data_IF_338078338266
#
_entry.id   IF_338078338266
#
_cell.length_a   1.000
_cell.length_b   1.000
_cell.length_c   1.000
_cell.angle_alpha   90.00
_cell.angle_beta   90.00
_cell.angle_gamma   90.00
#
_symmetry.space_group_name_H-M   'P 1'
#
loop_
_entity.id
_entity.type
_entity.pdbx_description
1 polymer ?
#
# COMPACT_ATOMS: atom_id res chain seq x y z
N UNK A 1 -23.05 9.55 27.61
CA UNK A 1 -22.70 9.00 28.94
C UNK A 1 -20.89 8.51 28.52
N UNK A 2 -20.14 9.79 28.78
CA UNK A 2 -19.03 9.73 28.54
C UNK A 2 -17.70 8.69 28.72
N UNK A 3 -17.33 7.76 27.89
CA UNK A 3 -16.72 6.06 28.08
C UNK A 3 -14.88 7.58 28.33
N UNK A 4 -14.64 7.19 29.56
CA UNK A 4 -13.53 7.49 29.97
C UNK A 4 -12.01 6.55 28.90
N UNK A 5 -11.29 7.36 28.22
CA UNK A 5 -10.05 6.54 27.60
C UNK A 5 -8.99 6.85 28.57
N UNK A 6 -8.53 5.70 29.35
CA UNK A 6 -7.94 5.83 30.19
C UNK A 6 -6.36 5.36 29.38
N UNK A 7 -5.80 6.47 29.16
CA UNK A 7 -4.50 7.06 28.65
C UNK A 7 -3.13 6.76 30.25
N UNK A 8 -3.00 5.44 29.82
CA UNK A 8 -1.87 4.68 30.68
C UNK A 8 -1.21 3.90 30.04
N UNK A 9 -0.07 4.54 29.02
CA UNK A 9 1.24 3.46 28.64
C UNK A 9 2.19 4.65 27.72
N UNK A 10 2.83 5.96 28.65
CA UNK A 10 3.18 6.58 28.44
C UNK A 10 4.90 6.57 29.26
N UNK A 11 4.76 5.41 30.48
CA UNK A 11 6.12 6.08 31.21
C UNK A 11 6.98 4.43 31.17
N UNK A 12 6.72 3.96 30.10
CA UNK A 12 7.69 2.79 29.50
C UNK A 12 8.76 3.14 28.80
N UNK A 13 8.74 4.54 28.25
CA UNK A 13 9.66 5.47 27.75
C UNK A 13 10.87 5.94 27.52
N UNK A 14 10.94 6.08 29.04
CA UNK A 14 11.85 7.23 29.24
C UNK A 14 12.96 5.62 29.78
N UNK A 15 13.26 4.42 29.77
CA UNK A 15 14.25 3.95 30.01
C UNK A 15 15.17 2.81 28.76
N UNK A 16 14.57 3.19 27.82
CA UNK A 16 15.06 2.57 26.39
C UNK A 16 16.40 3.34 25.76
N UNK A 17 16.97 4.52 26.23
CA UNK A 17 17.70 5.47 25.43
C UNK A 17 19.06 5.72 25.95
N UNK A 18 19.70 4.53 26.43
CA UNK A 18 20.62 4.43 27.11
C UNK A 18 21.98 3.21 26.40
N UNK A 19 21.59 2.70 25.36
CA UNK A 19 22.23 1.64 24.78
C UNK A 19 22.24 1.92 22.69
N UNK A 20 22.53 3.45 22.63
CA UNK A 20 23.50 3.73 21.39
C UNK A 20 24.51 4.42 21.60
N UNK A 21 25.34 3.65 21.61
CA UNK A 21 26.79 4.01 21.98
C UNK A 21 27.08 2.75 20.41
N UNK A 22 27.77 3.32 19.20
CA UNK A 22 28.23 2.51 18.43
C UNK A 22 29.11 1.40 19.14
N UNK A 23 28.98 0.61 19.26
CA UNK A 23 30.44 -0.73 19.66
C UNK A 23 30.49 -1.19 18.22
N UNK A 24 31.51 -0.60 17.74
CA UNK A 24 32.75 -1.31 16.97
C UNK A 24 32.63 -2.82 17.36
N UNK A 25 32.05 -3.48 16.72
CA UNK A 25 32.31 -5.09 16.66
C UNK A 25 34.06 -5.67 16.04
N UNK A 26 34.74 -5.29 16.35
CA UNK A 26 36.08 -5.77 16.16
C UNK A 26 35.71 -7.06 16.46
N UNK A 27 35.52 -7.59 15.39
CA UNK A 27 35.58 -9.31 14.82
C UNK A 27 36.93 -9.84 15.50
N UNK A 28 37.83 -9.98 16.51
CA UNK A 28 39.04 -10.44 16.68
C UNK A 28 38.91 -12.08 16.44
N UNK A 29 38.88 -12.87 15.34
CA UNK A 29 39.68 -14.40 15.24
C UNK A 29 40.48 -14.42 16.69
N UNK A 30 40.67 -15.06 17.32
CA UNK A 30 41.59 -15.46 18.04
C UNK A 30 42.54 -16.37 17.69
N UNK A 31 43.46 -16.44 16.94
CA UNK A 31 44.35 -17.65 16.33
C UNK A 31 45.52 -17.21 17.50
N UNK A 32 46.07 -17.92 18.53
CA UNK A 32 46.64 -17.95 19.20
C UNK A 32 48.04 -18.28 18.83
N UNK A 33 49.07 -17.36 18.64
CA UNK A 33 50.95 -17.38 18.50
C UNK A 33 51.40 -16.83 19.76
N UNK A 34 52.60 -17.88 19.87
CA UNK A 34 53.22 -17.49 20.59
C UNK A 34 53.62 -15.90 21.26
N UNK A 35 54.30 -15.59 22.32
CA UNK A 35 54.43 -14.19 22.67
C UNK A 35 56.15 -13.69 21.82
N UNK A 36 56.19 -13.06 20.93
CA UNK A 36 56.70 -12.28 20.13
C UNK A 36 57.77 -11.22 21.18
N UNK A 37 58.93 -10.90 21.08
CA UNK A 37 59.91 -10.07 22.23
C UNK A 37 60.27 -8.96 21.72
N UNK A 38 59.10 -8.28 21.10
CA UNK A 38 59.37 -6.79 20.65
C UNK A 38 57.86 -5.72 20.99
N UNK A 39 58.45 -5.08 22.38
CA UNK A 39 57.93 -4.30 22.88
C UNK A 39 58.24 -2.96 22.31
N UNK A 40 57.93 -2.23 20.94
CA UNK A 40 58.53 -1.09 20.78
C UNK A 40 58.03 -0.73 19.44
N UNK A 41 56.65 -0.23 19.46
CA UNK A 41 55.82 0.95 19.01
C UNK A 41 54.14 0.40 19.07
N UNK A 42 53.84 1.19 20.32
CA UNK A 42 52.06 1.36 19.32
C UNK A 42 51.92 2.63 18.75
N UNK A 43 52.30 1.71 17.45
CA UNK A 43 51.58 2.81 16.33
C UNK A 43 50.10 2.13 16.30
N UNK A 44 49.33 3.58 16.91
CA UNK A 44 48.06 3.38 16.46
C UNK A 44 47.74 2.61 15.08
N UNK A 45 47.18 1.50 15.62
CA UNK A 45 46.63 0.55 14.33
C UNK A 45 45.01 1.58 13.68
N UNK A 46 45.44 2.23 12.95
CA UNK A 46 43.88 3.07 12.35
C UNK A 46 43.04 2.32 11.75
N UNK A 47 41.93 2.06 12.65
CA UNK A 47 41.27 0.78 11.87
C UNK A 47 41.04 1.29 10.48
N UNK A 48 41.46 -0.38 9.76
CA UNK A 48 40.59 -0.15 8.23
C UNK A 48 39.91 0.02 7.81
N UNK A 49 39.30 1.17 7.84
CA UNK A 49 38.04 1.66 6.90
C UNK A 49 37.44 0.26 6.04
N UNK A 50 36.51 -0.51 6.01
CA UNK A 50 36.77 -1.66 5.39
C UNK A 50 35.93 -0.70 3.61
N UNK A 51 36.81 -1.86 2.56
CA UNK A 51 36.00 -0.85 1.52
C UNK A 51 34.28 -0.76 1.31
N UNK A 52 33.74 -0.15 1.22
CA UNK A 52 32.60 -0.23 1.06
C UNK A 52 32.03 -0.15 -0.50
N UNK A 53 30.63 -0.50 -0.61
CA UNK A 53 30.36 -0.58 -1.90
C UNK A 53 28.86 0.49 -2.03
N UNK A 54 28.76 1.48 -2.73
CA UNK A 54 27.14 2.26 -2.31
C UNK A 54 26.76 1.47 -3.31
N UNK A 55 25.40 1.24 -3.14
CA UNK A 55 23.89 0.93 -3.49
C UNK A 55 23.36 2.29 -4.62
N UNK A 56 23.88 3.22 -4.83
CA UNK A 56 23.98 4.09 -5.66
C UNK A 56 22.70 5.28 -5.58
N UNK A 57 23.21 5.33 -4.33
CA UNK A 57 21.99 6.82 -3.64
C UNK A 57 23.41 7.95 -3.00
N UNK A 58 24.35 7.56 -2.91
CA UNK A 58 25.63 8.25 -2.31
C UNK A 58 27.14 7.60 -3.06
N UNK A 59 28.09 8.50 -2.89
CA UNK A 59 29.21 7.68 -3.70
C UNK A 59 30.37 7.98 -2.91
N UNK A 60 29.90 8.85 -1.82
CA UNK A 60 30.77 9.21 -1.26
C UNK A 60 30.53 9.63 0.88
N UNK A 61 29.43 9.11 0.53
CA UNK A 61 29.25 8.81 2.24
C UNK A 61 28.23 7.36 2.70
N UNK A 62 28.73 6.85 3.55
CA UNK A 62 28.36 5.47 3.75
C UNK A 62 26.95 5.27 4.47
N UNK A 63 26.92 6.16 5.70
CA UNK A 63 25.64 6.51 6.14
C UNK A 63 24.36 7.14 5.71
N UNK A 64 24.85 7.72 4.89
CA UNK A 64 23.78 8.39 3.87
C UNK A 64 22.96 7.24 3.16
N UNK A 65 24.25 6.79 2.22
CA UNK A 65 23.53 5.62 1.06
C UNK A 65 23.26 4.75 1.76
N UNK A 66 23.30 4.09 2.53
CA UNK A 66 22.65 2.83 3.58
C UNK A 66 21.21 3.73 3.68
N UNK A 67 21.25 4.80 4.70
CA UNK A 67 19.76 5.50 4.93
C UNK A 67 18.97 5.80 4.10
N UNK A 68 18.83 5.73 2.90
CA UNK A 68 18.58 6.50 1.70
C UNK A 68 18.39 4.74 0.62
N UNK A 69 18.99 4.05 0.97
CA UNK A 69 18.52 2.91 0.66
C UNK A 69 17.49 2.46 1.24
N UNK A 70 16.98 1.82 2.26
CA UNK A 70 16.38 1.44 3.68
C UNK A 70 15.16 2.33 3.52
N UNK A 71 15.22 3.49 3.65
CA UNK A 71 14.19 4.55 3.15
C UNK A 71 12.94 4.39 2.02
N UNK A 72 13.94 4.64 0.52
CA UNK A 72 13.04 4.35 -0.25
C UNK A 72 12.40 2.81 -0.56
N UNK A 73 13.43 1.42 0.24
CA UNK A 73 12.47 0.37 -0.18
C UNK A 73 11.56 0.24 1.04
N UNK A 74 11.48 0.88 2.49
CA UNK A 74 10.64 0.68 3.02
C UNK A 74 9.24 1.83 2.43
N UNK A 75 9.28 3.38 1.93
CA UNK A 75 8.36 4.16 1.32
C UNK A 75 7.44 3.45 0.00
N UNK A 76 8.31 2.72 -0.61
CA UNK A 76 8.05 2.23 -1.76
C UNK A 76 7.32 0.92 -1.75
N UNK A 77 8.39 -0.39 -1.26
CA UNK A 77 7.56 -1.78 -0.76
C UNK A 77 6.40 -1.85 -0.06
N UNK A 78 6.62 -1.23 1.30
CA UNK A 78 5.58 -1.30 2.32
C UNK A 78 4.03 -0.26 2.03
N UNK A 79 4.98 1.09 2.18
CA UNK A 79 3.58 1.67 2.24
C UNK A 79 3.04 2.21 0.76
N UNK A 80 3.71 2.46 -0.48
CA UNK A 80 3.33 2.29 -1.75
C UNK A 80 2.56 1.09 -2.18
N UNK A 81 3.61 0.11 -2.17
CA UNK A 81 3.12 -1.25 -2.89
C UNK A 81 1.88 -2.07 -2.11
N UNK A 82 2.63 -2.18 -0.30
CA UNK A 82 1.41 -3.07 0.06
C UNK A 82 0.46 -2.55 0.26
N UNK A 83 0.66 -1.30 1.18
CA UNK A 83 -0.81 -0.39 1.60
C UNK A 83 -1.59 0.36 0.47
N UNK A 84 -1.34 0.53 -0.72
CA UNK A 84 -1.67 1.00 -1.68
C UNK A 84 -2.48 -0.14 -2.55
N UNK A 85 -2.16 -1.29 -2.51
CA UNK A 85 -2.28 -2.55 -3.29
C UNK A 85 -3.91 -2.84 -2.08
N UNK A 86 -3.36 -2.47 -0.92
CA UNK A 86 -4.38 -2.78 0.16
C UNK A 86 -5.67 -2.12 0.38
N UNK A 87 -5.46 -0.61 0.06
CA UNK A 87 -6.23 0.36 -0.03
C UNK A 87 -7.34 -0.46 -1.48
N UNK A 88 -6.35 -0.59 -2.54
CA UNK A 88 -7.37 -0.50 -3.76
C UNK A 88 -7.97 -2.21 -3.47
N UNK A 89 -7.35 -3.12 -2.79
CA UNK A 89 -8.48 -4.37 -2.98
C UNK A 89 -9.48 -4.12 -1.53
N UNK A 90 -10.13 -3.14 -0.84
CA UNK A 90 -11.04 -2.97 -0.01
C UNK A 90 -11.46 -1.86 -0.01
N UNK A 91 -11.65 -1.65 -1.28
CA UNK A 91 -12.39 0.01 -1.76
C UNK A 91 -13.67 -0.35 -1.99
N UNK A 92 -14.10 0.30 -1.53
CA UNK A 92 -15.95 0.03 -1.03
C UNK A 92 -16.10 0.18 -2.65
N UNK A 93 -17.23 -0.87 -3.25
CA UNK A 93 -17.66 -0.82 -4.64
C UNK A 93 -18.06 0.43 -5.33
N UNK A 94 -17.14 0.73 -6.03
CA UNK A 94 -16.76 2.01 -6.49
C UNK A 94 -17.72 1.62 -7.68
N UNK A 95 -18.35 1.04 -8.59
CA UNK A 95 -18.82 0.74 -9.71
C UNK A 95 -20.49 0.41 -9.28
N UNK A 96 -20.94 0.46 -7.83
CA UNK A 96 -22.27 -0.60 -7.28
C UNK A 96 -22.31 -2.26 -8.22
N UNK A 97 -21.41 -2.54 -8.30
CA UNK A 97 -21.52 -4.03 -8.76
C UNK A 97 -22.07 -5.00 -8.19
N UNK A 98 -21.93 -4.75 -6.94
CA UNK A 98 -21.96 -5.94 -5.94
C UNK A 98 -23.60 -5.46 -5.47
N UNK A 99 -23.63 -4.53 -5.53
CA UNK A 99 -25.01 -3.85 -5.32
C UNK A 99 -26.05 -4.31 -6.82
N UNK A 100 -25.66 -4.18 -8.41
CA UNK A 100 -26.39 -3.98 -8.83
C UNK A 100 -26.86 -6.15 -8.88
N UNK A 101 -25.93 -6.67 -8.76
CA UNK A 101 -25.81 -8.10 -8.58
C UNK A 101 -26.34 -8.56 -7.55
N UNK A 102 -26.97 -8.31 -6.24
CA UNK A 102 -28.25 -8.12 -5.66
C UNK A 102 -29.71 -7.68 -5.75
N UNK A 103 -29.77 -6.30 -6.88
CA UNK A 103 -30.47 -5.96 -6.87
C UNK A 103 -31.21 -6.78 -7.84
N UNK A 104 -30.47 -7.22 -8.77
CA UNK A 104 -30.70 -8.14 -9.77
C UNK A 104 -31.81 -9.54 -9.69
N UNK A 105 -31.09 -9.78 -8.61
CA UNK A 105 -31.58 -11.19 -7.85
C UNK A 105 -32.56 -11.37 -7.51
N UNK A 106 -33.14 -9.97 -6.49
CA UNK A 106 -34.12 -9.62 -5.82
C UNK A 106 -35.40 -9.53 -6.97
N UNK A 107 -35.13 -8.66 -7.49
CA UNK A 107 -35.97 -8.71 -8.91
C UNK A 107 -36.13 -9.46 -10.37
N UNK A 108 -35.48 -10.38 -10.13
CA UNK A 108 -35.68 -11.76 -11.02
C UNK A 108 -36.65 -12.52 -10.13
N UNK A 109 -36.55 -12.81 -8.83
CA UNK A 109 -37.35 -13.42 -8.25
C UNK A 109 -39.01 -12.97 -7.81
N UNK A 110 -38.98 -11.60 -8.10
CA UNK A 110 -40.33 -11.06 -7.88
C UNK A 110 -40.76 -10.82 -9.11
N UNK A 111 -40.04 -11.37 -10.29
CA UNK A 111 -41.05 -11.61 -11.43
C UNK A 111 -41.03 -12.82 -11.78
N UNK A 112 -40.00 -14.05 -11.31
CA UNK A 112 -40.53 -15.45 -11.26
C UNK A 112 -42.04 -15.61 -10.53
N UNK A 113 -41.78 -14.89 -9.36
CA UNK A 113 -42.85 -15.43 -8.73
C UNK A 113 -44.22 -14.64 -9.30
N UNK A 114 -44.18 -13.59 -9.89
CA UNK A 114 -45.76 -13.00 -10.65
C UNK A 114 -45.69 -13.71 -11.62
N UNK A 115 -44.69 -14.17 -12.27
CA UNK A 115 -45.07 -15.20 -13.70
C UNK A 115 -44.77 -14.04 -15.06
N UNK A 116 -43.91 -13.27 -14.57
CA UNK A 116 -43.75 -11.76 -15.99
C UNK A 116 -42.39 -12.34 -16.70
N UNK A 117 -42.35 -11.63 -17.83
CA UNK A 117 -40.89 -12.24 -17.99
C UNK A 117 -39.85 -11.88 -17.36
N UNK A 118 -38.71 -12.22 -17.66
CA UNK A 118 -37.36 -12.05 -16.65
C UNK A 118 -37.49 -10.28 -16.88
N UNK A 119 -37.47 -10.35 -18.45
CA UNK A 119 -36.80 -8.58 -18.95
C UNK A 119 -37.61 -8.50 -19.77
N UNK A 120 -37.81 -7.53 -19.87
CA UNK A 120 -39.15 -6.80 -20.45
C UNK A 120 -37.92 -5.90 -21.70
N UNK A 121 -38.51 -5.67 -22.65
CA UNK A 121 -38.19 -5.67 -23.96
C UNK A 121 -38.27 -3.95 -23.98
N UNK A 122 -39.30 -3.54 -23.56
CA UNK A 122 -39.56 -2.27 -23.42
C UNK A 122 -39.18 -1.55 -22.17
N UNK A 123 -37.82 -0.69 -21.95
CA UNK A 123 -37.62 -0.31 -21.09
C UNK A 123 -38.62 0.96 -20.49
N UNK A 124 -39.25 1.78 -21.55
CA UNK A 124 -40.14 2.33 -21.51
C UNK A 124 -41.40 1.80 -21.88
N UNK A 125 -42.66 2.31 -20.65
CA UNK A 125 -43.86 2.12 -21.15
C UNK A 125 -43.98 2.65 -22.44
N UNK A 126 -44.46 2.30 -24.05
CA UNK A 126 -44.78 2.69 -24.85
C UNK A 126 -46.07 3.44 -24.39
N UNK A 127 -47.27 3.60 -23.95
CA UNK A 127 -48.17 4.56 -23.76
C UNK A 127 -47.58 6.39 -22.97
N UNK A 128 -46.66 6.27 -22.35
CA UNK A 128 -45.80 7.23 -22.22
C UNK A 128 -45.00 8.07 -23.18
N UNK A 129 -44.92 7.40 -24.32
CA UNK A 129 -44.28 7.70 -25.67
C UNK A 129 -45.44 8.55 -26.58
N UNK A 130 -45.45 10.28 -26.42
CA UNK A 130 -45.99 10.20 -27.52
C UNK A 130 -45.11 10.47 -28.74
N UNK A 131 -45.95 9.86 -29.92
CA UNK A 131 -45.50 9.87 -30.92
C UNK A 131 -45.56 11.26 -31.58
N UNK A 132 -44.92 12.01 -32.28
CA UNK A 132 -45.59 13.36 -33.21
C UNK A 132 -46.66 12.53 -34.19
N UNK A 133 -47.72 13.03 -34.68
CA UNK A 133 -48.60 12.73 -36.23
C UNK A 133 -47.54 12.63 -37.60
N UNK A 134 -48.04 12.08 -38.32
CA UNK A 134 -47.26 11.84 -39.44
C UNK A 134 -47.28 13.57 -39.91
N UNK A 135 -48.32 14.08 -40.10
CA UNK A 135 -48.10 15.37 -40.70
C UNK A 135 -47.26 16.22 -40.02
N UNK A 136 -46.24 16.16 -38.72
CA UNK A 136 -46.03 16.86 -38.00
C UNK A 136 -43.94 16.53 -38.55
N UNK A 137 -44.40 15.08 -38.95
CA UNK A 137 -42.80 14.60 -39.19
C UNK A 137 -42.23 15.33 -40.42
N UNK A 138 -43.41 15.70 -41.63
CA UNK A 138 -43.01 16.23 -42.65
C UNK A 138 -42.04 15.56 -43.22
N UNK A 139 -40.49 16.06 -44.30
CA UNK A 139 -39.76 15.32 -44.91
C UNK A 139 -38.71 14.66 -44.42
N UNK A 140 -39.10 14.48 -43.33
CA UNK A 140 -37.93 14.14 -42.34
C UNK A 140 -37.54 12.80 -42.95
N UNK A 141 -36.38 12.58 -43.23
CA UNK A 141 -35.53 10.66 -43.46
C UNK A 141 -35.85 10.11 -41.83
N UNK A 142 -36.69 9.18 -42.56
CA UNK A 142 -36.53 7.44 -41.54
C UNK A 142 -35.38 7.01 -42.11
N UNK A 143 -34.41 7.44 -40.97
CA UNK A 143 -33.22 6.30 -40.61
C UNK A 143 -33.34 5.12 -39.85
N UNK A 144 -33.79 3.90 -40.88
CA UNK A 144 -33.82 2.88 -40.40
C UNK A 144 -32.37 1.91 -39.95
#
# INVERSE_FOLDING_TARGET
MAALFRMNCVQGLRRGLALMSPKETTICRRIATTPSYYDSAKEEAKPVKRKWISYGFSQDDEVEDRHALHQTMFITVTIVLVLGITVMAYLPDVRHKDWAQREAYLQLRYREEHGLPLIDRNVIDPSKIILPTDEELGDTEIII
#
